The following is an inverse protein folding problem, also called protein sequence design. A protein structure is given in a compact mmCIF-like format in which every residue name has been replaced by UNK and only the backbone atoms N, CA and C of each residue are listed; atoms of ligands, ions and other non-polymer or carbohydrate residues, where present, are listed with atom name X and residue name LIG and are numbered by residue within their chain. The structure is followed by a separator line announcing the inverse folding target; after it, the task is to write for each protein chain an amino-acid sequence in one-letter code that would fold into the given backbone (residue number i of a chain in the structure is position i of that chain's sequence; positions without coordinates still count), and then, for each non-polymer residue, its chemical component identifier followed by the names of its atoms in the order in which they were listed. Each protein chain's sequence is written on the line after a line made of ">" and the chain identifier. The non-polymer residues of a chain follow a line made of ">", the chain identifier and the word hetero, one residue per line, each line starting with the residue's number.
data_IF_673899404050
#
_entry.id   IF_673899404050
#
_cell.length_a   1.000
_cell.length_b   1.000
_cell.length_c   1.000
_cell.angle_alpha   90.00
_cell.angle_beta   90.00
_cell.angle_gamma   90.00
#
_symmetry.space_group_name_H-M   'P 1'
#
loop_
_entity.id
_entity.type
_entity.pdbx_description
1 polymer ?
#
# COMPACT_ATOMS: atom_id res chain seq x y z
N UNK A 1 11.09 10.15 19.21
CA UNK A 1 9.85 10.13 18.16
C UNK A 1 9.39 8.99 18.25
N UNK A 2 8.28 8.87 18.66
CA UNK A 2 7.41 7.57 18.53
C UNK A 2 7.38 6.62 17.58
N UNK A 3 7.59 5.49 17.51
CA UNK A 3 7.79 4.80 15.92
C UNK A 3 6.66 4.96 15.07
N UNK A 4 5.85 4.96 16.01
CA UNK A 4 4.10 5.22 15.27
C UNK A 4 3.80 6.48 14.45
N UNK A 5 4.67 7.30 14.87
CA UNK A 5 4.00 8.50 14.30
C UNK A 5 5.23 8.76 13.04
N UNK A 6 6.47 8.36 13.36
CA UNK A 6 7.76 7.92 12.29
C UNK A 6 7.01 7.22 11.31
N UNK A 7 6.40 5.91 11.02
CA UNK A 7 5.62 4.94 10.56
C UNK A 7 4.59 5.46 9.75
N UNK A 8 4.00 6.22 10.37
CA UNK A 8 2.51 7.17 10.27
C UNK A 8 3.03 8.47 8.71
N UNK A 9 3.94 8.86 9.32
CA UNK A 9 4.91 10.16 8.67
C UNK A 9 5.30 9.71 6.73
N UNK A 10 5.92 8.36 7.36
CA UNK A 10 6.47 7.87 6.35
C UNK A 10 5.75 7.16 5.22
N UNK A 11 4.20 6.44 5.52
CA UNK A 11 3.49 6.03 4.53
C UNK A 11 2.67 7.26 3.98
N UNK A 12 2.19 8.22 4.84
CA UNK A 12 1.62 9.45 4.33
C UNK A 12 2.60 10.06 3.43
N UNK A 13 3.97 10.27 3.48
CA UNK A 13 4.88 10.83 2.60
C UNK A 13 4.93 9.71 1.13
N UNK A 14 4.97 8.52 1.53
CA UNK A 14 5.01 7.41 0.21
C UNK A 14 3.92 7.74 -0.57
N UNK A 15 2.14 7.75 0.25
CA UNK A 15 1.36 7.64 -0.48
C UNK A 15 1.73 9.16 -1.16
N UNK A 16 1.66 10.28 -0.76
CA UNK A 16 1.91 11.66 -1.44
C UNK A 16 2.60 11.46 -2.94
N UNK A 17 3.64 10.71 -2.45
CA UNK A 17 4.86 10.72 -3.90
C UNK A 17 4.47 9.81 -4.80
N UNK A 18 3.74 8.67 -4.27
CA UNK A 18 2.91 7.72 -5.34
C UNK A 18 1.94 8.24 -6.02
N UNK A 19 1.44 9.50 -5.43
CA UNK A 19 -0.06 10.26 -6.00
C UNK A 19 0.94 11.23 -7.15
N UNK A 20 1.63 11.83 -6.76
CA UNK A 20 2.41 12.58 -7.33
C UNK A 20 3.15 11.86 -8.79
N UNK A 21 3.41 11.10 -8.42
CA UNK A 21 4.55 10.15 -9.54
C UNK A 21 3.37 9.29 -10.22
N UNK A 22 2.14 8.76 -9.69
CA UNK A 22 1.10 8.44 -10.78
C UNK A 22 0.05 9.55 -11.74
N UNK A 23 0.01 10.72 -11.10
CA UNK A 23 -0.61 11.47 -11.72
C UNK A 23 0.02 12.46 -12.77
N UNK A 24 1.19 12.02 -13.66
CA UNK A 24 2.32 12.44 -14.90
C UNK A 24 1.27 13.19 -16.00
N UNK A 25 0.60 13.79 -15.41
CA UNK A 25 -0.85 14.17 -16.15
C UNK A 25 -0.58 15.83 -16.48
N UNK A 26 -0.45 16.32 -17.75
CA UNK A 26 -1.14 17.28 -18.25
C UNK A 26 -2.00 18.25 -17.67
N UNK A 27 -2.07 19.42 -17.25
CA UNK A 27 -3.58 19.95 -16.74
C UNK A 27 -4.83 19.31 -17.92
N UNK A 28 -4.85 19.28 -19.11
CA UNK A 28 -5.74 19.36 -20.08
C UNK A 28 -5.99 17.74 -19.92
N UNK A 29 -5.55 16.82 -19.76
CA UNK A 29 -5.81 15.46 -19.47
C UNK A 29 -6.85 15.42 -18.19
N UNK A 30 -5.76 15.84 -17.17
CA UNK A 30 -6.49 15.76 -15.94
C UNK A 30 -7.79 16.20 -15.58
N UNK A 31 -8.21 17.24 -16.61
CA UNK A 31 -9.43 18.12 -16.30
C UNK A 31 -10.63 16.90 -16.97
N UNK A 32 -10.12 16.41 -18.27
CA UNK A 32 -11.15 15.56 -18.95
C UNK A 32 -11.33 14.30 -18.00
N UNK A 33 -10.62 13.92 -17.40
CA UNK A 33 -10.34 12.55 -16.26
C UNK A 33 -10.35 12.47 -15.16
N UNK A 34 -11.06 13.91 -14.80
CA UNK A 34 -11.29 14.52 -13.76
C UNK A 34 -12.49 13.74 -12.61
N UNK A 35 -13.04 13.42 -13.43
CA UNK A 35 -14.72 12.56 -12.69
C UNK A 35 -14.13 10.70 -12.50
N UNK A 36 -13.15 10.70 -13.73
CA UNK A 36 -12.45 9.09 -13.32
C UNK A 36 -11.46 8.66 -12.19
N UNK A 37 -10.74 9.68 -12.56
CA UNK A 37 -10.00 9.71 -11.34
C UNK A 37 -10.43 10.01 -9.91
N UNK A 38 -11.42 11.27 -9.96
CA UNK A 38 -11.77 11.28 -8.48
C UNK A 38 -12.79 9.90 -8.15
N UNK A 39 -13.16 9.06 -8.58
CA UNK A 39 -14.13 8.02 -8.44
C UNK A 39 -13.08 7.06 -8.33
N UNK A 40 -12.06 7.20 -9.06
CA UNK A 40 -10.70 5.74 -8.85
C UNK A 40 -10.12 5.81 -7.73
N UNK A 41 -9.67 7.13 -7.29
CA UNK A 41 -9.23 7.70 -5.92
C UNK A 41 -10.05 7.25 -4.57
N UNK A 42 -11.41 8.02 -4.77
CA UNK A 42 -12.32 7.38 -3.86
C UNK A 42 -12.24 6.12 -3.85
N UNK A 43 -12.36 5.15 -4.34
CA UNK A 43 -13.13 4.20 -4.57
C UNK A 43 -11.80 2.99 -3.72
N UNK A 44 -10.53 3.81 -4.41
CA UNK A 44 -8.94 3.11 -3.64
C UNK A 44 -8.96 2.95 -2.25
N UNK A 45 -9.24 4.90 -1.89
CA UNK A 45 -9.18 5.23 -0.91
C UNK A 45 -10.01 4.37 0.60
N UNK A 46 -11.60 4.17 -0.40
CA UNK A 46 -12.54 3.98 0.78
C UNK A 46 -12.09 2.00 1.20
N UNK A 47 -11.80 1.83 -0.21
CA UNK A 47 -11.15 0.25 -0.24
C UNK A 47 -10.39 0.17 0.74
N UNK A 48 -8.90 0.99 0.75
CA UNK A 48 -8.21 0.93 1.61
C UNK A 48 -8.21 1.03 3.10
N UNK A 49 -9.19 2.07 3.49
CA UNK A 49 -10.07 2.37 4.78
C UNK A 49 -10.75 1.16 5.49
N UNK A 50 -11.61 0.74 4.20
CA UNK A 50 -12.36 -0.20 4.18
C UNK A 50 -11.38 -1.86 5.01
N UNK A 51 -10.36 -2.00 4.10
CA UNK A 51 -9.83 -3.65 4.30
C UNK A 51 -9.06 -3.39 5.31
N UNK A 52 -8.15 -1.81 5.59
CA UNK A 52 -7.34 -1.65 6.58
C UNK A 52 -7.90 -1.67 7.90
N UNK A 53 -9.27 -1.36 8.18
CA UNK A 53 -10.51 -1.37 9.67
C UNK A 53 -10.39 -2.75 9.73
N UNK A 54 -11.16 -3.34 8.87
CA UNK A 54 -11.61 -4.66 8.84
C UNK A 54 -10.26 -5.63 9.39
N UNK A 55 -8.89 -5.62 8.43
CA UNK A 55 -7.98 -6.37 8.71
C UNK A 55 -6.64 -6.06 10.13
N UNK A 56 -7.31 -4.69 10.58
CA UNK A 56 -6.96 -3.90 11.90
C UNK A 56 -7.75 -5.09 13.07
N UNK A 57 -8.93 -5.06 13.01
CA UNK A 57 -9.94 -5.50 13.91
C UNK A 57 -10.30 -6.48 13.78
N UNK A 58 -9.49 -7.66 12.51
CA UNK A 58 -9.05 -9.04 12.96
C UNK A 58 -8.19 -9.52 13.40
N UNK A 59 -6.85 -8.69 13.15
CA UNK A 59 -5.44 -8.87 13.60
C UNK A 59 -5.71 -8.53 15.31
N UNK A 60 -6.51 -7.62 15.69
CA UNK A 60 -6.65 -7.44 17.16
C UNK A 60 -7.07 -8.30 17.94
N UNK A 61 -7.80 -8.95 17.26
CA UNK A 61 -8.88 -10.36 17.46
C UNK A 61 -8.12 -11.43 17.75
N UNK A 62 -7.64 -12.12 16.89
CA UNK A 62 -6.17 -12.87 16.44
C UNK A 62 -5.66 -12.89 18.28
N UNK A 63 -5.65 -14.38 18.73
CA UNK A 63 -4.66 -14.78 19.45
C UNK A 63 -3.08 -14.60 20.29
N UNK A 64 -2.44 -14.43 17.91
CA UNK A 64 -1.29 -14.20 18.43
C UNK A 64 -1.07 -12.74 17.59
N UNK A 65 -1.48 -11.42 17.49
CA UNK A 65 -1.24 -11.00 16.44
C UNK A 65 0.22 -10.43 15.89
N UNK A 66 1.02 -10.55 17.17
CA UNK A 66 2.32 -10.17 16.79
C UNK A 66 3.07 -11.20 15.76
N UNK A 67 2.64 -12.59 15.89
CA UNK A 67 3.24 -13.85 15.31
C UNK A 67 2.97 -13.16 13.83
N UNK A 68 1.53 -12.78 13.64
CA UNK A 68 1.11 -12.84 12.66
C UNK A 68 1.36 -11.79 11.59
N UNK A 69 1.69 -10.72 12.32
CA UNK A 69 2.50 -9.46 11.14
C UNK A 69 4.10 -9.62 10.97
N UNK A 70 4.47 -10.63 12.22
CA UNK A 70 5.93 -10.68 11.74
C UNK A 70 6.08 -11.81 10.81
N UNK A 71 4.95 -12.77 10.53
CA UNK A 71 4.89 -13.81 9.46
C UNK A 71 4.31 -13.02 8.29
N UNK A 72 3.64 -12.47 8.16
CA UNK A 72 3.53 -11.58 6.92
C UNK A 72 4.97 -10.65 6.44
N UNK A 73 5.34 -9.52 7.49
CA UNK A 73 6.51 -9.05 7.23
C UNK A 73 7.59 -10.49 6.46
N UNK A 74 7.74 -11.22 7.27
CA UNK A 74 8.56 -12.23 6.82
C UNK A 74 8.54 -12.43 4.93
N UNK A 75 7.56 -12.89 5.06
CA UNK A 75 6.70 -13.63 3.95
C UNK A 75 6.84 -12.28 2.90
N UNK A 76 6.62 -10.97 3.04
CA UNK A 76 6.64 -9.84 1.78
C UNK A 76 8.55 -9.57 1.74
N UNK A 77 9.57 -10.01 2.83
CA UNK A 77 10.80 -9.90 2.91
C UNK A 77 10.89 -11.33 2.18
N UNK A 78 11.15 -12.26 1.97
CA UNK A 78 11.65 -13.29 1.34
C UNK A 78 10.80 -13.45 -0.09
N UNK A 79 9.93 -12.47 -0.17
CA UNK A 79 9.42 -12.35 -1.91
C UNK A 79 9.97 -11.41 -2.24
N UNK A 80 10.53 -10.03 -1.71
CA UNK A 80 11.66 -9.03 -1.96
C UNK A 80 12.91 -9.70 -2.40
N UNK A 81 13.06 -10.37 -1.18
CA UNK A 81 14.71 -10.85 -1.54
C UNK A 81 14.57 -11.56 -3.12
N UNK A 82 13.27 -12.85 -3.15
CA UNK A 82 13.69 -13.82 -4.49
C UNK A 82 13.43 -12.85 -5.34
N UNK A 83 12.71 -11.54 -5.20
CA UNK A 83 12.60 -10.74 -7.02
C UNK A 83 14.35 -9.99 -6.71
N UNK A 84 14.62 -9.84 -5.77
CA UNK A 84 15.76 -8.92 -5.94
C UNK A 84 17.18 -10.27 -6.37
N UNK A 85 16.79 -11.18 -5.71
CA UNK A 85 17.55 -12.06 -6.44
C UNK A 85 17.66 -12.70 -8.06
N UNK A 86 16.79 -11.41 -8.46
CA UNK A 86 16.27 -12.80 -9.82
C UNK A 86 16.26 -13.44 -10.04
N UNK A 87 15.67 -14.19 -9.61
CA UNK A 87 15.08 -16.01 -9.58
C UNK A 87 14.40 -15.76 -11.11
N UNK A 88 14.81 -16.32 -11.93
CA UNK A 88 13.88 -15.91 -13.40
C UNK A 88 13.15 -17.34 -12.94
N UNK A 89 12.17 -17.16 -13.00
CA UNK A 89 10.79 -18.24 -13.33
C UNK A 89 11.86 -18.23 -15.39
N UNK A 90 11.75 -19.60 -15.05
CA UNK A 90 11.75 -19.95 -16.27
C UNK A 90 11.02 -19.68 -17.15
N UNK A 91 11.38 -19.13 -18.43
CA UNK A 91 9.91 -18.60 -19.27
C UNK A 91 10.05 -19.70 -19.91
N UNK A 92 8.84 -20.42 -19.59
CA UNK A 92 8.85 -21.19 -20.98
C UNK A 92 7.86 -20.49 -22.11
#
# INVERSE_FOLDING_TARGET
>A
MSARLAAASAFVTALVVVTVWLTDLSFGRAALLAPVLVIGLAAVAGLLVFWGKVGWDSLRRARHPRLLVAGALAFVLLLAALALLGVQLPRE
#
